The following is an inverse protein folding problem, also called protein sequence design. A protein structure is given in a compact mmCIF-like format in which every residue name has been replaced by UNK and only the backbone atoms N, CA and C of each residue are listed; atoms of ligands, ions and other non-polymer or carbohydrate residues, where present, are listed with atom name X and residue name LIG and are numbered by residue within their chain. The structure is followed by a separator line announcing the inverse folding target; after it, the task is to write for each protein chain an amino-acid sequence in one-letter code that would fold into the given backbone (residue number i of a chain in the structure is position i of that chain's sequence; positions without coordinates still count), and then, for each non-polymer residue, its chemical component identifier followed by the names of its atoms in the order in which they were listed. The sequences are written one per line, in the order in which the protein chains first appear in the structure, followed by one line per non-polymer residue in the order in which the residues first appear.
data_IF_718114922495
#
_entry.id   IF_718114922495
#
_cell.length_a   1.000
_cell.length_b   1.000
_cell.length_c   1.000
_cell.angle_alpha   90.00
_cell.angle_beta   90.00
_cell.angle_gamma   90.00
#
_symmetry.space_group_name_H-M   'P 1'
#
loop_
_entity.id
_entity.type
_entity.pdbx_description
1 polymer ?
#
# COMPACT_ATOMS: atom_id res chain seq x y z
N UNK A 1 -1.45 -26.81 -3.85
CA UNK A 1 -0.26 -28.17 -4.30
C UNK A 1 -0.86 -29.04 -4.68
N UNK A 2 -1.60 -29.49 -4.17
CA UNK A 2 -1.93 -31.11 -4.49
C UNK A 2 -3.05 -31.64 -5.82
N UNK A 3 -3.89 -30.60 -5.79
CA UNK A 3 -5.26 -30.35 -6.76
C UNK A 3 -4.24 -29.91 -7.81
N UNK A 4 -3.42 -29.12 -8.10
CA UNK A 4 -2.49 -29.16 -8.75
C UNK A 4 -1.58 -30.18 -9.74
N UNK A 5 -1.48 -30.43 -8.61
CA UNK A 5 -0.36 -32.34 -9.25
C UNK A 5 -1.65 -33.30 -9.65
N UNK A 6 -2.76 -33.24 -9.05
CA UNK A 6 -3.94 -34.05 -9.91
C UNK A 6 -3.55 -33.43 -11.05
N UNK A 7 -4.79 -32.36 -11.67
CA UNK A 7 -4.23 -32.01 -12.63
C UNK A 7 -3.70 -31.88 -13.55
N UNK A 8 -2.34 -31.91 -12.95
CA UNK A 8 -0.60 -31.88 -13.79
C UNK A 8 -0.73 -33.69 -14.31
N UNK A 9 -1.23 -34.39 -13.72
CA UNK A 9 -1.00 -35.78 -13.51
C UNK A 9 0.18 -36.25 -13.01
N UNK A 10 0.62 -35.92 -12.07
CA UNK A 10 1.76 -36.47 -10.96
C UNK A 10 1.55 -36.90 -10.13
N UNK A 11 0.07 -36.61 -9.61
CA UNK A 11 -1.01 -37.69 -8.82
C UNK A 11 -1.87 -38.49 -9.87
N UNK A 12 -2.45 -39.61 -9.46
CA UNK A 12 -3.24 -40.24 -10.00
C UNK A 12 -4.62 -39.30 -9.82
N UNK A 13 -4.75 -39.38 -8.17
CA UNK A 13 -5.95 -38.76 -7.76
C UNK A 13 -5.76 -38.51 -6.38
N UNK A 14 -6.39 -37.11 -6.11
CA UNK A 14 -6.42 -36.72 -4.46
C UNK A 14 -5.91 -37.79 -3.41
N UNK A 15 -5.58 -37.55 -2.52
CA UNK A 15 -5.15 -38.49 -1.15
C UNK A 15 -6.38 -38.25 -0.51
N UNK A 16 -6.79 -39.29 0.01
CA UNK A 16 -7.56 -39.52 0.97
C UNK A 16 -6.84 -39.18 2.38
N UNK A 17 -7.99 -38.86 3.65
CA UNK A 17 -7.50 -38.40 5.01
C UNK A 17 -6.57 -37.54 5.05
N UNK A 18 -6.40 -36.11 4.10
CA UNK A 18 -5.52 -35.31 4.28
C UNK A 18 -5.89 -34.56 5.87
N UNK A 19 -4.82 -34.66 6.94
CA UNK A 19 -4.97 -33.55 7.84
C UNK A 19 -5.70 -32.04 7.63
N UNK A 20 -6.56 -31.67 8.22
CA UNK A 20 -7.31 -30.42 8.91
C UNK A 20 -6.38 -29.78 9.13
N UNK A 21 -5.95 -28.82 8.56
CA UNK A 21 -5.23 -27.45 8.89
C UNK A 21 -6.31 -27.21 9.67
N UNK A 22 -6.16 -26.37 10.85
CA UNK A 22 -6.45 -25.70 12.12
C UNK A 22 -6.53 -24.37 11.06
N UNK A 23 -8.10 -24.20 11.27
CA UNK A 23 -8.69 -22.47 10.89
C UNK A 23 -7.76 -21.65 11.68
N UNK A 24 -6.70 -20.89 11.20
CA UNK A 24 -5.94 -20.12 11.93
C UNK A 24 -7.24 -18.74 12.33
N UNK A 25 -7.32 -19.08 13.57
CA UNK A 25 -8.06 -18.40 14.42
C UNK A 25 -8.28 -16.98 13.98
N UNK A 26 -9.76 -16.08 14.44
CA UNK A 26 -9.37 -14.91 13.79
C UNK A 26 -8.30 -13.91 14.94
N UNK A 27 -7.50 -13.25 14.22
CA UNK A 27 -6.45 -12.74 14.86
C UNK A 27 -6.94 -11.42 15.19
N UNK A 28 -7.10 -11.06 16.70
CA UNK A 28 -7.65 -9.96 17.20
C UNK A 28 -6.51 -8.73 16.26
N UNK A 29 -7.37 -8.26 15.31
CA UNK A 29 -6.19 -6.97 14.86
C UNK A 29 -6.45 -5.80 16.33
N UNK A 30 -5.19 -5.58 16.76
CA UNK A 30 -5.34 -4.62 17.67
C UNK A 30 -4.75 -3.15 16.17
N UNK A 31 -5.75 -1.98 16.57
CA UNK A 31 -5.24 -0.82 15.39
C UNK A 31 -4.60 0.50 16.14
N UNK A 32 -4.07 0.75 15.86
CA UNK A 32 -2.49 1.76 16.46
C UNK A 32 -4.04 3.03 16.70
N UNK A 33 -3.72 3.61 17.76
CA UNK A 33 -4.16 5.16 18.28
C UNK A 33 -3.77 5.70 17.01
N UNK A 34 -4.19 7.31 16.94
CA UNK A 34 -3.67 8.06 16.53
C UNK A 34 -2.24 8.81 17.14
N UNK A 35 -2.12 8.58 18.61
CA UNK A 35 -0.87 8.96 19.27
C UNK A 35 0.09 7.97 18.53
N UNK A 36 0.22 6.79 18.79
CA UNK A 36 0.84 5.75 18.53
C UNK A 36 0.96 6.04 16.98
N UNK A 37 0.48 6.25 15.51
CA UNK A 37 0.54 5.99 14.24
C UNK A 37 1.69 8.17 14.14
N UNK A 38 1.01 8.85 14.90
CA UNK A 38 2.02 10.39 15.34
C UNK A 38 3.75 9.74 15.53
N UNK A 39 3.34 8.87 16.93
CA UNK A 39 4.92 8.27 17.17
C UNK A 39 5.83 7.67 16.39
N UNK A 40 4.99 6.52 15.73
CA UNK A 40 5.73 5.87 14.05
C UNK A 40 5.93 6.90 13.30
N UNK A 41 4.97 7.62 12.99
CA UNK A 41 5.45 8.79 11.67
C UNK A 41 6.61 9.40 11.85
N UNK A 42 6.99 10.25 13.46
CA UNK A 42 7.71 10.57 14.08
C UNK A 42 9.28 10.14 13.67
N UNK A 43 9.09 8.82 14.70
CA UNK A 43 10.37 7.94 14.39
C UNK A 43 11.21 7.50 13.21
N UNK A 44 9.70 7.27 12.35
CA UNK A 44 10.52 6.80 10.91
C UNK A 44 11.44 7.91 10.13
N UNK A 45 12.40 6.99 9.24
CA UNK A 45 13.41 7.97 8.44
C UNK A 45 12.09 8.44 7.28
N UNK A 46 12.75 9.96 6.49
CA UNK A 46 12.07 10.42 5.82
C UNK A 46 11.60 9.44 4.58
N UNK A 47 12.18 8.59 4.12
CA UNK A 47 12.03 7.65 3.05
C UNK A 47 10.50 6.73 3.63
N UNK A 48 10.36 6.39 4.52
CA UNK A 48 9.81 5.38 5.39
C UNK A 48 8.61 6.18 5.53
N UNK A 49 8.52 7.63 6.12
CA UNK A 49 7.12 8.33 6.54
C UNK A 49 6.57 8.57 6.07
N UNK A 50 6.47 8.65 4.30
CA UNK A 50 5.46 9.38 3.67
C UNK A 50 4.77 7.54 3.45
N UNK A 51 5.67 6.31 3.34
CA UNK A 51 5.22 5.21 2.66
C UNK A 51 4.02 4.84 4.26
N UNK A 52 4.36 4.78 5.63
CA UNK A 52 3.85 4.81 6.98
C UNK A 52 2.36 5.71 6.34
N UNK A 53 2.37 7.12 6.28
CA UNK A 53 1.44 7.82 5.87
C UNK A 53 0.57 7.36 5.11
N UNK A 54 1.28 6.95 4.02
CA UNK A 54 -0.13 6.54 2.98
C UNK A 54 -0.71 5.28 3.77
N UNK A 55 -0.04 4.27 4.21
CA UNK A 55 -0.68 3.29 4.98
C UNK A 55 -1.77 4.00 5.91
N UNK A 56 -1.59 4.31 6.98
CA UNK A 56 -2.16 4.74 8.15
C UNK A 56 -3.43 6.06 7.40
N UNK A 57 -3.40 6.84 6.92
CA UNK A 57 -4.47 7.80 6.64
C UNK A 57 -4.61 7.52 4.87
N UNK A 58 -4.30 6.78 4.08
CA UNK A 58 -4.95 6.22 3.32
C UNK A 58 -5.66 4.67 3.01
N UNK A 59 -5.28 3.54 3.67
CA UNK A 59 -5.27 2.74 4.22
C UNK A 59 -4.66 1.89 3.16
N UNK A 60 -3.53 2.51 2.24
CA UNK A 60 -2.69 1.77 1.04
C UNK A 60 -2.26 0.38 1.12
N UNK A 61 -1.95 -0.39 0.69
CA UNK A 61 -1.74 -1.79 1.04
C UNK A 61 0.64 -1.35 0.94
N UNK A 62 1.16 -2.39 1.54
CA UNK A 62 2.67 -1.87 0.63
C UNK A 62 3.01 -2.30 -0.28
N UNK A 63 2.18 -3.06 -0.95
CA UNK A 63 2.00 -3.48 -2.60
C UNK A 63 1.90 -2.34 -3.33
N UNK A 64 0.68 -1.12 -2.80
CA UNK A 64 0.01 -0.42 -3.64
C UNK A 64 1.29 0.62 -3.47
N UNK A 65 1.42 1.28 -2.29
CA UNK A 65 2.07 2.25 -1.86
C UNK A 65 3.82 2.09 -2.71
N UNK A 66 3.95 0.74 -2.83
CA UNK A 66 5.65 0.49 -3.50
C UNK A 66 5.27 1.03 -5.01
N UNK A 67 4.01 0.50 -5.66
CA UNK A 67 3.37 0.71 -7.10
C UNK A 67 3.39 2.22 -7.44
N UNK A 68 3.17 3.08 -5.91
CA UNK A 68 2.51 4.46 -6.52
C UNK A 68 3.72 5.31 -7.25
N UNK A 69 2.93 6.31 -8.01
CA UNK A 69 3.35 6.82 -9.13
C UNK A 69 2.45 8.56 -8.82
N UNK A 70 3.90 9.60 -8.84
CA UNK A 70 3.19 11.01 -8.84
C UNK A 70 2.15 11.31 -9.66
N UNK A 71 2.01 10.65 -11.09
CA UNK A 71 1.09 11.07 -12.02
C UNK A 71 -0.42 10.39 -11.40
N UNK A 72 -0.03 9.69 -10.41
CA UNK A 72 -1.98 8.73 -9.58
C UNK A 72 -1.81 9.70 -8.01
N UNK A 73 -0.92 10.71 -8.22
CA UNK A 73 -1.55 11.30 -6.65
C UNK A 73 -2.11 13.09 -7.41
N UNK A 74 -3.10 13.63 -6.91
CA UNK A 74 -4.21 14.84 -7.35
C UNK A 74 -4.21 15.26 -6.23
N UNK A 75 -3.24 16.70 -5.45
CA UNK A 75 -3.48 17.48 -4.37
C UNK A 75 -4.59 18.48 -4.58
N UNK A 76 -5.39 18.93 -4.09
CA UNK A 76 -6.32 20.03 -4.06
C UNK A 76 -6.06 21.29 -3.12
N UNK A 77 -5.97 22.42 -3.51
CA UNK A 77 -5.44 23.25 -3.05
C UNK A 77 -6.25 24.30 -2.95
N UNK A 78 -6.49 25.32 -2.28
CA UNK A 78 -7.44 26.78 -1.86
C UNK A 78 -6.07 27.41 -0.78
N UNK A 79 -5.15 27.93 -1.92
CA UNK A 79 -4.11 28.84 -1.14
C UNK A 79 -2.86 28.07 -0.62
N UNK A 80 -3.96 26.74 0.34
CA UNK A 80 -2.63 25.71 0.93
C UNK A 80 -3.65 24.78 1.00
N UNK A 81 -2.95 23.35 0.66
CA UNK A 81 -3.28 21.97 0.24
C UNK A 81 -4.11 21.67 1.56
N UNK A 82 -5.38 21.77 1.01
CA UNK A 82 -6.97 21.17 1.42
C UNK A 82 -7.05 19.59 1.22
N UNK A 83 -6.33 18.44 0.81
CA UNK A 83 -6.58 17.34 0.82
C UNK A 83 -6.32 16.83 -0.78
N UNK A 84 -7.03 16.13 -1.32
CA UNK A 84 -6.69 15.65 -2.54
C UNK A 84 -7.13 14.06 -2.70
N UNK A 85 -6.79 13.24 -3.52
CA UNK A 85 -7.33 11.81 -4.17
C UNK A 85 -5.87 11.08 -4.66
N UNK A 86 -5.53 9.99 -4.34
CA UNK A 86 -4.88 9.01 -5.15
C UNK A 86 -5.01 8.19 -5.57
N UNK A 87 -5.04 7.59 -7.08
CA UNK A 87 -5.73 6.81 -8.00
C UNK A 87 -4.45 5.29 -7.48
N UNK A 88 -4.96 4.40 -6.93
CA UNK A 88 -4.89 3.09 -6.84
C UNK A 88 -5.28 2.49 -8.47
N UNK A 89 -3.69 2.11 -9.03
CA UNK A 89 -4.07 1.47 -10.55
C UNK A 89 -3.09 0.23 -10.32
N UNK A 90 -2.34 -0.15 -9.51
CA UNK A 90 -1.25 -1.17 -9.71
C UNK A 90 -0.89 -1.42 -8.21
N UNK A 91 -0.12 -2.89 -7.88
CA UNK A 91 0.37 -3.40 -6.76
C UNK A 91 1.98 -3.79 -7.59
N UNK A 92 2.94 -3.45 -6.47
CA UNK A 92 4.37 -4.33 -7.13
C UNK A 92 4.68 -5.31 -5.81
N UNK A 93 4.69 -6.64 -6.15
CA UNK A 93 5.72 -7.60 -5.20
C UNK A 93 6.50 -8.42 -6.07
N UNK A 94 7.76 -8.88 -5.22
CA UNK A 94 8.63 -9.41 -5.57
C UNK A 94 9.37 -9.16 -7.20
N UNK A 95 9.10 -7.88 -7.76
CA UNK A 95 9.70 -7.38 -8.67
C UNK A 95 8.61 -6.67 -9.78
N UNK A 96 7.36 -7.51 -9.63
CA UNK A 96 6.05 -7.77 -10.16
C UNK A 96 5.18 -6.60 -10.33
N UNK A 97 4.84 -6.16 -11.59
CA UNK A 97 3.59 -5.19 -11.25
C UNK A 97 2.38 -6.27 -11.81
N UNK A 98 1.04 -5.96 -10.46
CA UNK A 98 0.27 -6.78 -10.73
C UNK A 98 -1.01 -5.50 -10.89
N UNK A 99 -2.50 -6.29 -11.39
CA UNK A 99 -3.43 -5.33 -10.85
C UNK A 99 -3.99 -5.39 -9.87
N UNK A 100 -3.93 -4.49 -9.34
CA UNK A 100 -5.06 -4.42 -6.99
C UNK A 100 -5.57 -5.35 -7.23
N UNK A 101 -5.57 -5.76 -6.10
CA UNK A 101 -6.70 -7.65 -6.20
C UNK A 101 -8.44 -6.63 -6.07
N UNK A 102 -8.54 -5.92 -5.69
CA UNK A 102 -9.80 -5.28 -6.01
C UNK A 102 -10.66 -4.25 -7.09
N UNK A 103 -9.46 -4.40 -8.03
CA UNK A 103 -9.38 -3.27 -9.21
C UNK A 103 -8.89 -1.80 -9.07
N UNK A 104 -8.81 -0.86 -9.85
CA UNK A 104 -8.43 0.17 -9.80
C UNK A 104 -9.70 1.32 -8.73
N UNK A 105 -9.41 1.85 -7.93
CA UNK A 105 -10.13 2.46 -6.57
C UNK A 105 -9.34 4.47 -6.52
N UNK A 106 -10.22 4.81 -6.53
CA UNK A 106 -9.60 6.59 -5.97
C UNK A 106 -9.63 6.21 -4.71
N UNK A 107 -8.91 7.16 -3.92
CA UNK A 107 -8.80 6.99 -2.06
C UNK A 107 -8.67 8.73 -1.93
N UNK A 108 -9.62 9.43 -1.27
CA UNK A 108 -9.48 10.44 -0.81
C UNK A 108 -8.66 11.01 0.33
N UNK A 109 -7.54 12.22 0.54
CA UNK A 109 -6.44 12.37 1.24
C UNK A 109 -6.75 13.17 2.06
N UNK A 110 -6.54 12.85 3.42
CA UNK A 110 -6.72 13.58 4.13
C UNK A 110 -5.89 14.95 4.65
N UNK A 111 -6.08 16.10 4.81
CA UNK A 111 -5.31 17.11 4.92
C UNK A 111 -3.86 17.07 5.28
N UNK A 112 -3.83 16.15 6.37
CA UNK A 112 -2.41 15.53 7.24
C UNK A 112 -1.19 14.86 5.86
N UNK A 113 -1.80 13.91 5.45
CA UNK A 113 -1.04 13.50 4.56
C UNK A 113 -0.75 14.20 3.56
N UNK A 114 -1.94 15.24 3.16
CA UNK A 114 -1.90 16.36 1.33
C UNK A 114 -0.62 17.30 2.28
N UNK A 115 -0.58 17.80 3.12
CA UNK A 115 0.61 18.51 3.23
C UNK A 115 2.12 18.02 3.41
N UNK A 116 2.19 16.72 4.01
CA UNK A 116 2.94 15.85 3.46
C UNK A 116 3.26 15.25 2.33
N UNK A 117 2.84 15.07 1.33
CA UNK A 117 2.78 14.70 -0.32
C UNK A 117 3.29 15.89 -0.87
N UNK A 118 2.99 17.61 -0.44
CA UNK A 118 3.07 18.53 -0.58
C UNK A 118 4.49 19.21 -0.95
N UNK A 119 4.67 18.49 0.49
CA UNK A 119 6.63 18.70 0.57
C UNK A 119 7.40 17.84 0.03
N UNK A 120 6.81 17.06 -0.88
CA UNK A 120 7.73 16.02 -1.95
C UNK A 120 7.62 16.91 -2.91
N UNK A 121 6.43 17.17 -3.63
CA UNK A 121 6.05 17.47 -4.82
C UNK A 121 6.81 19.39 -5.12
N UNK A 122 7.06 19.58 -3.88
CA UNK A 122 8.29 20.79 -4.18
C UNK A 122 9.27 20.65 -4.02
N UNK A 123 10.14 19.90 -3.53
CA UNK A 123 10.90 19.25 -3.47
C UNK A 123 11.46 18.62 -5.12
N UNK A 124 10.95 17.86 -5.53
CA UNK A 124 10.86 17.29 -6.66
C UNK A 124 10.82 18.15 -8.16
N UNK A 125 10.19 19.27 -7.29
CA UNK A 125 9.73 20.52 -8.55
C UNK A 125 11.28 21.24 -8.70
N UNK A 126 11.83 21.56 -7.87
CA UNK A 126 12.99 21.97 -7.36
C UNK A 126 14.21 21.57 -7.92
N UNK A 127 14.12 19.66 -7.60
CA UNK A 127 15.44 18.98 -7.56
C UNK A 127 15.65 18.47 -9.10
N UNK A 128 14.89 18.77 -10.34
CA UNK A 128 15.46 18.93 -10.94
C UNK A 128 15.74 16.88 -11.92
N UNK A 129 15.62 15.91 -10.85
CA UNK A 129 16.29 14.62 -11.14
C UNK A 129 15.68 13.62 -9.89
N UNK A 130 15.14 12.58 -10.62
CA UNK A 130 14.30 11.58 -10.30
C UNK A 130 14.96 11.28 -8.88
N UNK A 131 14.67 11.15 -7.76
CA UNK A 131 15.58 10.28 -6.41
C UNK A 131 14.45 8.72 -6.04
N UNK A 132 14.49 8.51 -6.98
CA UNK A 132 13.73 6.59 -6.93
C UNK A 132 14.56 5.87 -7.68
N UNK A 133 15.38 5.27 -7.68
CA UNK A 133 15.48 3.99 -7.99
C UNK A 133 15.62 3.32 -7.30
#
# INVERSE_FOLDING_TARGET
MLRFAVARKYLRAMPEGMPRLKAVGQSILEIPSDEEVERILAAASERHRVSFALMAYAGLRPNEVRALRWRDVRLRREGEVVGGFVSVREGRSHGETHTPKTGQREVPVAPELGRLLAGIEGRRVRGGRSMWR
#
